data_IF_438265872237
#
_entry.id   IF_438265872237
#
_cell.length_a   1.000
_cell.length_b   1.000
_cell.length_c   1.000
_cell.angle_alpha   90.00
_cell.angle_beta   90.00
_cell.angle_gamma   90.00
#
_symmetry.space_group_name_H-M   'P 1'
#
loop_
_entity.id
_entity.type
_entity.pdbx_description
1 polymer ?
#
# COMPACT_ATOMS: atom_id res chain seq x y z
N UNK A 1 16.79 -4.13 -27.72
CA UNK A 1 16.32 -5.41 -28.00
C UNK A 1 16.59 -6.17 -26.45
N UNK A 2 15.12 -6.77 -26.38
CA UNK A 2 14.84 -7.49 -25.61
C UNK A 2 15.89 -8.62 -24.70
N UNK A 3 16.62 -8.21 -23.31
CA UNK A 3 17.47 -9.40 -22.91
C UNK A 3 16.96 -9.91 -22.09
N UNK A 4 16.67 -11.71 -22.17
CA UNK A 4 16.11 -12.72 -21.19
C UNK A 4 16.12 -12.32 -20.24
N UNK A 5 15.23 -12.02 -18.94
CA UNK A 5 15.41 -12.07 -17.78
C UNK A 5 16.40 -12.87 -17.12
N UNK A 6 17.13 -12.63 -15.95
CA UNK A 6 18.30 -13.33 -15.54
C UNK A 6 18.00 -14.35 -14.28
N UNK A 7 16.85 -14.17 -13.63
CA UNK A 7 15.81 -15.13 -13.46
C UNK A 7 14.15 -14.99 -13.71
N UNK A 8 13.65 -16.42 -13.55
CA UNK A 8 11.79 -16.37 -13.54
C UNK A 8 11.48 -16.26 -12.50
N UNK A 9 10.27 -15.36 -12.50
CA UNK A 9 9.42 -15.09 -11.43
C UNK A 9 9.28 -16.37 -10.10
N UNK A 10 9.78 -16.19 -9.29
CA UNK A 10 9.30 -17.45 -7.81
C UNK A 10 7.76 -17.89 -7.49
N UNK A 11 7.28 -18.53 -7.69
CA UNK A 11 6.13 -18.99 -7.44
C UNK A 11 5.95 -19.38 -6.03
N UNK A 12 7.00 -19.84 -5.50
CA UNK A 12 6.79 -20.35 -4.25
C UNK A 12 6.35 -19.46 -2.37
N UNK A 13 5.22 -20.53 -2.21
CA UNK A 13 4.48 -19.46 -1.02
C UNK A 13 3.36 -18.53 -1.28
N UNK A 14 3.29 -18.50 -2.71
CA UNK A 14 2.22 -17.25 -3.15
C UNK A 14 0.88 -18.09 -3.23
N UNK A 15 -0.23 -17.31 -3.17
CA UNK A 15 -1.54 -17.44 -3.73
C UNK A 15 -1.51 -17.32 -5.09
N UNK A 16 -2.25 -18.36 -6.00
CA UNK A 16 -2.54 -18.41 -7.32
C UNK A 16 -2.74 -17.10 -7.77
N UNK A 17 -4.07 -16.11 -6.87
CA UNK A 17 -4.16 -15.11 -7.75
C UNK A 17 -2.67 -13.75 -7.07
N UNK A 18 -2.21 -13.87 -6.71
CA UNK A 18 -0.82 -13.25 -6.24
C UNK A 18 0.09 -13.83 -7.31
N UNK A 19 0.09 -14.25 -8.29
CA UNK A 19 1.11 -14.98 -8.98
C UNK A 19 2.11 -13.78 -9.94
N UNK A 20 3.49 -14.01 -9.54
CA UNK A 20 3.61 -12.42 -10.84
C UNK A 20 3.18 -12.49 -12.00
N UNK A 21 2.54 -13.45 -12.81
CA UNK A 21 2.41 -13.66 -13.98
C UNK A 21 1.12 -13.29 -14.24
N UNK A 22 0.29 -13.36 -13.29
CA UNK A 22 -1.11 -12.41 -13.23
C UNK A 22 -0.74 -10.93 -13.02
N UNK A 23 -0.06 -10.60 -12.03
CA UNK A 23 0.54 -9.30 -11.47
C UNK A 23 0.97 -8.77 -12.95
N UNK A 24 2.00 -9.20 -13.63
CA UNK A 24 2.16 -8.21 -14.90
C UNK A 24 1.13 -8.16 -15.95
N UNK A 25 0.45 -9.31 -16.28
CA UNK A 25 -0.62 -8.98 -17.02
C UNK A 25 -2.11 -7.98 -16.33
N UNK A 26 -2.33 -7.71 -14.93
CA UNK A 26 -2.83 -6.95 -14.43
C UNK A 26 -2.38 -5.31 -14.86
N UNK A 27 -0.87 -5.56 -14.17
CA UNK A 27 0.25 -4.06 -14.41
C UNK A 27 -0.11 -3.78 -16.22
N UNK A 28 0.13 -5.17 -17.14
CA UNK A 28 -0.17 -4.39 -18.82
C UNK A 28 -1.66 -4.02 -19.08
N UNK A 29 -2.62 -4.59 -18.23
CA UNK A 29 -4.08 -3.99 -19.11
C UNK A 29 -4.32 -2.74 -18.40
N UNK A 30 -3.65 -1.85 -16.90
CA UNK A 30 -3.66 -0.80 -16.45
C UNK A 30 -3.23 0.09 -16.49
N UNK A 31 -1.59 -0.52 -17.98
CA UNK A 31 -0.86 0.50 -18.67
C UNK A 31 -1.45 0.90 -20.22
N UNK A 32 -2.57 -0.01 -20.23
CA UNK A 32 -2.91 -0.66 -21.51
C UNK A 32 -4.23 0.95 -21.65
N UNK A 33 -5.32 0.98 -20.27
CA UNK A 33 -6.25 1.24 -20.15
C UNK A 33 -5.93 2.90 -19.71
N UNK A 34 -5.08 3.17 -19.02
CA UNK A 34 -4.14 4.12 -19.11
C UNK A 34 -2.87 5.22 -19.28
N UNK A 35 -3.09 5.38 -20.34
CA UNK A 35 -1.51 5.94 -21.64
C UNK A 35 -1.06 7.02 -20.31
N UNK A 36 -2.16 7.93 -19.37
CA UNK A 36 -1.17 9.09 -18.66
C UNK A 36 -1.58 8.68 -17.10
N UNK A 37 -1.09 7.41 -16.48
CA UNK A 37 -1.58 7.14 -15.12
C UNK A 37 -1.27 8.02 -14.28
N UNK A 38 0.16 8.86 -14.25
CA UNK A 38 0.38 9.56 -13.30
C UNK A 38 -0.16 10.63 -12.92
N UNK A 39 -0.61 11.55 -14.31
CA UNK A 39 -0.97 13.08 -14.63
C UNK A 39 -2.65 13.02 -13.81
N UNK A 40 -3.56 11.48 -14.43
CA UNK A 40 -4.69 11.27 -13.58
C UNK A 40 -4.57 11.55 -12.14
N UNK A 41 -3.60 10.55 -11.41
CA UNK A 41 -3.40 10.38 -10.03
C UNK A 41 -3.02 11.65 -9.62
N UNK A 42 -2.33 12.95 -9.93
CA UNK A 42 -1.96 13.99 -9.87
C UNK A 42 -3.79 14.63 -9.26
N UNK A 43 -4.52 14.87 -10.81
CA UNK A 43 -5.44 15.26 -11.06
C UNK A 43 -6.70 14.96 -10.14
N UNK A 44 -6.88 14.03 -9.77
CA UNK A 44 -7.56 13.35 -8.97
C UNK A 44 -8.03 13.84 -7.46
N UNK A 45 -9.41 14.22 -7.88
CA UNK A 45 -9.83 14.79 -6.14
C UNK A 45 -10.31 13.99 -5.36
N UNK A 46 -10.38 12.94 -5.19
CA UNK A 46 -10.36 12.15 -4.17
C UNK A 46 -9.73 10.11 -4.24
N UNK A 47 -9.41 10.12 -2.93
CA UNK A 47 -9.07 8.59 -3.15
C UNK A 47 -10.24 7.80 -3.90
N UNK A 48 -11.10 7.52 -4.03
CA UNK A 48 -12.02 7.03 -4.66
C UNK A 48 -11.82 6.60 -6.13
N UNK A 49 -11.52 8.53 -6.77
CA UNK A 49 -11.43 8.13 -8.19
C UNK A 49 -9.97 7.77 -8.41
N UNK A 50 -9.03 7.88 -7.68
CA UNK A 50 -7.62 6.98 -7.64
C UNK A 50 -7.89 5.44 -8.21
N UNK A 51 -8.97 4.85 -7.05
CA UNK A 51 -9.04 3.57 -6.59
C UNK A 51 -9.53 3.04 -8.08
N UNK A 52 -10.73 3.82 -8.98
CA UNK A 52 -11.32 3.74 -9.93
C UNK A 52 -10.51 3.74 -11.36
N UNK A 53 -8.62 4.07 -11.39
CA UNK A 53 -8.39 3.26 -11.77
C UNK A 53 -7.17 2.19 -11.87
N UNK A 54 -7.55 1.39 -10.69
CA UNK A 54 -7.39 0.39 -10.78
C UNK A 54 -8.27 -0.82 -10.43
N UNK A 55 -9.16 -0.57 -11.29
CA UNK A 55 -10.37 -1.62 -11.64
C UNK A 55 -9.87 -2.00 -12.92
N UNK A 56 -9.21 -2.85 -13.08
CA UNK A 56 -8.90 -3.71 -13.87
C UNK A 56 -8.74 -5.06 -14.11
N UNK A 57 -8.90 -6.08 -15.21
CA UNK A 57 -8.34 -7.11 -15.00
C UNK A 57 -7.85 -8.11 -16.33
N UNK A 58 -6.74 -9.21 -15.76
CA UNK A 58 -5.94 -9.64 -16.90
C UNK A 58 -6.63 -10.15 -17.90
N UNK A 59 -5.85 -10.00 -19.24
CA UNK A 59 -6.50 -10.66 -20.15
C UNK A 59 -7.19 -11.87 -20.74
N UNK A 60 -7.91 -12.42 -21.13
CA UNK A 60 -8.66 -13.34 -21.69
C UNK A 60 -7.61 -15.01 -21.10
N UNK A 61 -6.87 -14.72 -21.33
CA UNK A 61 -5.90 -15.72 -21.99
C UNK A 61 -5.59 -16.72 -20.07
N UNK A 62 -5.77 -15.24 -18.96
CA UNK A 62 -5.74 -15.66 -17.63
C UNK A 62 -6.48 -16.07 -16.79
N UNK A 63 -7.65 -15.89 -17.62
CA UNK A 63 -9.65 -16.60 -17.37
C UNK A 63 -9.12 -17.93 -16.71
N UNK A 64 -8.48 -18.88 -17.56
CA UNK A 64 -7.91 -20.26 -17.55
C UNK A 64 -6.32 -20.26 -17.09
N UNK A 65 -5.92 -19.65 -16.86
CA UNK A 65 -4.07 -19.81 -16.31
C UNK A 65 -3.72 -19.14 -15.95
N UNK A 66 -3.16 -19.30 -14.76
CA UNK A 66 -2.03 -18.97 -13.76
C UNK A 66 -0.42 -18.83 -13.89
N UNK A 67 -0.33 -19.82 -14.88
CA UNK A 67 0.89 -19.72 -15.56
C UNK A 67 1.00 -20.35 -16.87
N UNK A 68 2.27 -19.86 -17.76
CA UNK A 68 1.96 -20.42 -18.82
C UNK A 68 1.55 -21.58 -18.82
N UNK A 69 0.64 -21.49 -20.10
CA UNK A 69 0.50 -23.48 -20.86
C UNK A 69 0.26 -24.18 -19.74
N UNK A 70 -0.14 -24.02 -18.30
CA UNK A 70 -0.65 -24.82 -17.86
C UNK A 70 -2.34 -24.14 -17.34
N UNK A 71 -3.37 -24.89 -18.00
CA UNK A 71 -4.88 -24.95 -17.24
C UNK A 71 -5.27 -24.69 -16.11
N UNK A 72 -5.88 -24.54 -15.96
CA UNK A 72 -6.54 -23.98 -14.41
C UNK A 72 -8.01 -23.90 -14.65
N UNK A 73 -9.03 -24.27 -13.25
CA UNK A 73 -10.33 -24.04 -13.57
C UNK A 73 -10.79 -22.47 -13.96
N UNK A 74 -11.90 -22.19 -14.51
CA UNK A 74 -11.83 -20.48 -15.16
C UNK A 74 -12.26 -19.70 -13.74
N UNK A 75 -11.50 -18.73 -13.60
CA UNK A 75 -11.35 -17.70 -12.62
C UNK A 75 -10.98 -16.01 -13.59
N UNK A 76 -11.88 -15.36 -12.83
CA UNK A 76 -11.64 -13.86 -13.02
C UNK A 76 -10.62 -13.17 -12.30
N UNK A 77 -9.48 -12.44 -13.23
CA UNK A 77 -8.41 -12.13 -12.71
C UNK A 77 -8.59 -10.66 -12.62
N UNK A 78 -9.48 -10.00 -11.36
CA UNK A 78 -9.57 -8.55 -11.06
C UNK A 78 -8.20 -8.36 -9.82
N UNK A 79 -7.91 -7.07 -9.93
CA UNK A 79 -7.50 -6.45 -8.81
C UNK A 79 -8.44 -6.42 -7.25
N UNK A 80 -8.43 -7.02 -6.65
CA UNK A 80 -9.03 -6.67 -5.25
C UNK A 80 -9.10 -5.96 -4.51
N UNK A 81 -10.26 -4.98 -3.85
CA UNK A 81 -10.10 -3.96 -2.77
C UNK A 81 -9.01 -3.94 -2.24
N UNK A 82 -8.51 -4.71 -1.15
CA UNK A 82 -8.03 -5.05 0.00
C UNK A 82 -5.79 -4.80 -0.72
N UNK A 83 -5.96 -5.20 -2.10
CA UNK A 83 -4.93 -5.24 -3.06
C UNK A 83 -4.91 -3.55 -3.68
N UNK A 84 -5.90 -2.92 -4.19
CA UNK A 84 -6.34 -1.54 -4.65
C UNK A 84 -5.42 -0.50 -3.15
N UNK A 85 -6.01 -0.79 -2.19
CA UNK A 85 -5.52 0.03 -1.05
C UNK A 85 -4.41 -0.17 -0.75
N UNK A 86 -3.96 -1.30 -0.56
CA UNK A 86 -2.09 -1.44 -0.68
C UNK A 86 -1.71 -1.01 -1.78
N UNK A 87 -2.00 -0.61 -2.66
CA UNK A 87 -0.98 -0.01 -3.85
C UNK A 87 -1.38 1.45 -3.55
N UNK A 88 -2.79 1.70 -2.76
CA UNK A 88 -3.30 3.27 -2.71
C UNK A 88 -1.63 3.46 -1.94
N UNK A 89 -1.74 3.11 -0.57
CA UNK A 89 -1.15 2.87 0.86
C UNK A 89 0.16 3.39 0.38
N UNK A 90 1.26 2.04 0.03
CA UNK A 90 2.77 1.77 -0.37
C UNK A 90 3.16 2.48 -1.61
N UNK A 91 2.41 3.04 -2.51
CA UNK A 91 2.70 3.31 -3.58
C UNK A 91 2.35 4.74 -4.58
N UNK A 92 1.18 4.74 -4.31
CA UNK A 92 0.30 6.03 -5.05
C UNK A 92 0.56 7.13 -4.30
N UNK A 93 0.45 7.23 -2.87
CA UNK A 93 0.41 8.10 -1.66
C UNK A 93 1.37 8.67 -1.47
N UNK A 94 2.72 7.43 -1.31
CA UNK A 94 3.67 7.97 -1.37
C UNK A 94 4.48 8.37 -2.30
N UNK A 95 4.33 8.88 -3.53
CA UNK A 95 4.79 8.71 -4.64
C UNK A 95 4.00 10.25 -5.03
N UNK A 96 2.37 10.42 -4.94
CA UNK A 96 2.07 11.69 -4.21
C UNK A 96 2.31 12.87 -3.78
N UNK A 97 2.92 12.46 -2.89
CA UNK A 97 3.82 13.30 -1.82
C UNK A 97 4.84 13.79 -1.95
N UNK A 98 6.02 12.96 -2.61
CA UNK A 98 7.03 12.99 -2.81
C UNK A 98 7.53 13.99 -3.98
N UNK A 99 6.44 13.90 -4.97
CA UNK A 99 5.63 15.01 -5.81
C UNK A 99 6.03 16.05 -6.09
N UNK A 100 4.52 16.53 -4.97
CA UNK A 100 4.44 17.75 -3.92
C UNK A 100 5.78 17.91 -3.82
N UNK A 101 6.26 17.59 -2.93
CA UNK A 101 7.85 18.15 -2.08
C UNK A 101 8.03 18.03 -3.04
N UNK A 102 9.12 17.67 -4.36
CA UNK A 102 9.74 18.15 -5.82
C UNK A 102 9.46 19.19 -6.21
N UNK A 103 8.15 20.05 -6.19
CA UNK A 103 7.48 20.48 -7.04
C UNK A 103 7.08 22.10 -5.95
N UNK A 104 7.79 21.91 -4.73
CA UNK A 104 7.20 22.69 -3.55
C UNK A 104 5.82 23.15 -3.31
N UNK A 105 4.73 22.07 -3.80
CA UNK A 105 3.06 22.27 -3.87
C UNK A 105 2.89 21.70 -2.27
N UNK A 106 2.37 22.29 -1.67
CA UNK A 106 1.71 21.93 -0.10
C UNK A 106 0.60 21.50 -0.57
N UNK A 107 -0.19 22.07 -1.40
CA UNK A 107 -2.08 21.19 -1.90
C UNK A 107 -1.72 20.17 -2.02
N UNK A 108 -0.70 19.57 -2.81
CA UNK A 108 -0.43 18.25 -3.28
C UNK A 108 -0.47 17.22 -2.11
N UNK A 109 0.73 17.95 -1.64
CA UNK A 109 1.02 17.01 -0.25
C UNK A 109 -0.17 16.79 0.81
N UNK A 110 -0.44 18.32 1.14
CA UNK A 110 -1.94 18.17 2.13
C UNK A 110 -2.79 16.91 1.62
N UNK A 111 -2.97 16.78 0.77
CA UNK A 111 -4.20 16.08 -0.50
C UNK A 111 -3.78 14.62 -0.40
N UNK A 112 -2.79 14.17 -0.91
CA UNK A 112 -1.99 13.04 -0.39
C UNK A 112 -1.81 12.30 1.28
N UNK A 113 -1.92 13.40 2.29
CA UNK A 113 -2.43 13.04 3.73
C UNK A 113 -4.35 12.79 3.93
N UNK A 114 -4.42 13.80 3.62
CA UNK A 114 -6.08 13.78 3.53
C UNK A 114 -6.85 12.35 3.16
N UNK A 115 -6.26 11.86 1.45
CA UNK A 115 -6.38 10.48 0.94
C UNK A 115 -5.77 9.06 1.94
N UNK A 116 -4.76 9.67 2.85
CA UNK A 116 -4.31 8.62 3.74
C UNK A 116 -5.06 8.64 4.84
N UNK A 117 -6.13 9.27 5.36
CA UNK A 117 -7.03 9.52 6.14
C UNK A 117 -7.95 8.60 5.89
N UNK A 118 -8.46 8.81 5.07
CA UNK A 118 -9.92 8.01 3.94
C UNK A 118 -10.00 6.89 3.77
N UNK A 119 -8.39 6.17 3.58
CA UNK A 119 -7.95 4.55 3.75
C UNK A 119 -8.27 3.66 5.19
N UNK A 120 -8.95 2.57 5.21
CA UNK A 120 -8.76 1.66 6.05
C UNK A 120 -7.21 1.51 6.92
N UNK A 121 -7.21 1.37 8.25
CA UNK A 121 -6.17 0.87 8.65
C UNK A 121 -5.70 -0.38 8.54
N UNK A 122 -4.46 -0.48 7.99
CA UNK A 122 -3.72 -1.97 7.47
C UNK A 122 -4.26 -3.06 8.82
N UNK A 123 -4.29 -3.44 8.37
CA UNK A 123 -4.51 -4.76 9.53
C UNK A 123 -3.30 -6.09 9.63
N UNK A 124 -2.24 -5.67 9.99
CA UNK A 124 -1.11 -6.86 10.57
C UNK A 124 -0.79 -6.72 12.05
N UNK A 125 -0.19 -7.53 11.89
CA UNK A 125 0.40 -8.46 13.32
C UNK A 125 0.92 -6.78 14.17
N UNK A 126 1.67 -6.03 14.32
CA UNK A 126 1.94 -4.86 14.97
C UNK A 126 0.59 -4.13 14.91
N UNK A 127 -0.05 -3.72 14.04
CA UNK A 127 -1.26 -2.60 14.59
C UNK A 127 -2.31 -3.21 15.33
N UNK A 128 -2.53 -4.72 15.41
CA UNK A 128 -3.23 -5.87 16.46
C UNK A 128 -2.60 -5.53 17.44
N UNK A 129 -1.43 -5.75 17.91
CA UNK A 129 -0.72 -5.18 19.59
C UNK A 129 -0.75 -4.30 19.60
N UNK A 130 -1.31 -2.56 19.02
CA UNK A 130 -1.08 -1.78 19.63
C UNK A 130 -2.99 -1.72 19.81
N UNK A 131 -3.13 -2.01 18.96
CA UNK A 131 -5.08 -2.59 19.46
C UNK A 131 -5.22 -3.11 20.86
N UNK A 132 -4.73 -4.21 21.08
CA UNK A 132 -4.72 -4.86 22.31
C UNK A 132 -4.14 -3.65 23.43
N UNK A 133 -3.81 -3.18 23.04
CA UNK A 133 -2.93 -2.07 24.30
C UNK A 133 -4.42 -0.71 24.39
N UNK A 134 -5.15 -1.12 23.75
CA UNK A 134 -5.98 -0.25 24.06
C UNK A 134 -5.62 1.14 22.69
N UNK A 135 -4.86 1.02 21.93
CA UNK A 135 -4.67 2.22 20.87
C UNK A 135 -5.55 2.47 19.37
N UNK A 136 -6.40 3.12 19.31
CA UNK A 136 -7.49 3.24 18.32
C UNK A 136 -6.31 3.77 16.87
N UNK A 137 -6.76 2.63 16.14
CA UNK A 137 -6.28 2.69 14.87
C UNK A 137 -7.75 2.85 14.22
N UNK A 138 -8.02 3.82 13.49
CA UNK A 138 -9.32 4.83 12.66
C UNK A 138 -8.65 4.19 10.81
N UNK A 139 -7.69 5.00 10.78
CA UNK A 139 -7.36 5.13 9.47
C UNK A 139 -5.73 4.93 8.74
N UNK A 140 -5.81 4.68 7.64
CA UNK A 140 -3.99 4.23 7.03
C UNK A 140 -3.38 5.27 7.94
N UNK A 141 -3.24 6.37 7.81
CA UNK A 141 -2.36 7.07 8.38
C UNK A 141 -2.18 7.22 10.02
N UNK A 142 -3.10 6.16 10.56
CA UNK A 142 -2.87 6.29 12.07
C UNK A 142 -2.18 4.48 12.40
N UNK A 143 -2.15 3.73 11.09
CA UNK A 143 -1.40 2.85 10.70
C UNK A 143 -0.03 2.74 10.40
N UNK A 144 0.25 3.78 9.26
CA UNK A 144 1.55 4.06 9.45
C UNK A 144 2.66 4.96 9.83
N UNK A 145 1.52 5.63 10.74
CA UNK A 145 2.49 6.21 11.80
C UNK A 145 3.14 5.13 13.11
N UNK A 146 2.04 4.51 13.52
CA UNK A 146 2.49 2.96 14.43
C UNK A 146 3.58 2.08 13.77
N UNK A 147 3.35 2.02 12.73
CA UNK A 147 4.15 0.86 11.75
C UNK A 147 6.08 1.96 12.04
N UNK A 148 6.14 3.24 11.57
CA UNK A 148 7.11 4.13 11.53
C UNK A 148 7.55 3.96 12.62
N UNK A 149 6.82 4.53 13.75
CA UNK A 149 7.46 4.77 15.41
C UNK A 149 7.77 3.16 15.67
N UNK A 150 7.08 2.21 15.76
CA UNK A 150 7.65 1.26 15.83
C UNK A 150 9.06 0.48 15.55
N UNK A 151 9.37 0.73 14.04
CA UNK A 151 9.97 0.15 13.14
C UNK A 151 11.24 0.69 13.68
N UNK A 152 11.34 2.56 13.66
CA UNK A 152 12.72 3.43 13.89
C UNK A 152 12.97 3.37 15.38
N UNK A 153 12.04 3.44 16.49
CA UNK A 153 11.92 3.24 18.08
C UNK A 153 11.81 1.97 18.51
N UNK A 154 10.92 1.54 18.33
CA UNK A 154 10.31 0.40 19.23
C UNK A 154 11.48 -0.81 18.89
N UNK A 155 11.61 -1.67 18.21
CA UNK A 155 12.03 -2.80 17.95
C UNK A 155 13.64 -2.39 18.02
N UNK A 156 14.43 -0.81 18.04
CA UNK A 156 15.42 0.00 17.81
C UNK A 156 15.89 -0.48 19.35
N UNK A 157 15.05 -0.36 20.19
CA UNK A 157 14.59 0.02 21.71
C UNK A 157 15.29 1.43 21.87
N UNK A 158 14.95 2.71 21.07
CA UNK A 158 15.40 3.68 21.39
C UNK A 158 13.89 4.56 22.11
N UNK A 159 14.08 3.75 23.24
CA UNK A 159 12.73 4.62 23.82
C UNK A 159 13.24 6.12 25.03
N UNK A 160 14.67 6.42 24.81
CA UNK A 160 14.87 7.58 25.48
C UNK A 160 14.84 8.67 24.16
N UNK A 161 14.73 8.53 22.87
CA UNK A 161 14.56 9.51 22.13
C UNK A 161 13.55 9.43 21.51
N UNK A 162 12.51 8.82 21.97
CA UNK A 162 10.89 8.25 21.74
C UNK A 162 9.94 9.62 22.72
N UNK A 163 9.17 10.68 22.12
CA UNK A 163 8.42 11.32 22.68
C UNK A 163 7.11 10.17 23.76
N UNK A 164 7.06 9.16 22.88
CA UNK A 164 5.86 8.29 23.69
C UNK A 164 6.70 6.98 24.60
N UNK A 165 8.10 6.79 24.08
CA UNK A 165 8.83 6.27 24.96
C UNK A 165 9.35 7.25 26.56
N UNK A 166 9.80 8.48 26.25
CA UNK A 166 9.42 9.12 27.46
C UNK A 166 8.59 9.61 28.08
N UNK A 167 7.71 9.68 27.50
CA UNK A 167 6.32 9.76 28.52
C UNK A 167 5.88 9.05 29.53
N UNK A 168 6.66 7.27 28.52
CA UNK A 168 5.96 6.37 29.69
C UNK A 168 6.62 5.95 31.15
N UNK A 169 8.09 6.10 30.33
CA UNK A 169 9.29 6.29 31.72
C UNK A 169 9.52 7.55 32.51
N UNK A 170 9.66 8.30 31.95
CA UNK A 170 9.45 9.48 33.00
C UNK A 170 7.70 9.91 33.66
N UNK A 171 6.91 9.01 33.14
CA UNK A 171 5.37 9.17 34.39
C UNK A 171 5.99 9.93 36.18
N UNK A 172 5.67 11.20 36.20
CA UNK A 172 5.74 11.75 37.23
C UNK A 172 4.30 11.29 37.65
N UNK A 173 4.68 10.56 39.02
CA UNK A 173 3.60 10.88 39.52
C UNK A 173 3.13 12.16 39.91
N UNK A 174 1.59 11.75 39.62
CA UNK A 174 0.83 13.24 40.32
C UNK A 174 0.99 13.17 41.50
N UNK A 175 1.71 13.71 42.28
CA UNK A 175 2.08 14.31 43.87
C UNK A 175 0.67 14.82 44.13
N UNK A 176 -0.25 14.62 44.19
CA UNK A 176 -1.37 14.88 45.59
C UNK A 176 -1.19 13.85 46.76
#
# INVERSE_FOLDING_TARGET
RLIPAAAFPVFLRMRPAAFPTIRLSQLAALLHKHSNLFSKIIEADSVKAVQSFFDVQASDYWLTHYRFDEMSAYSTKKLGADMIVNICINTVLPVLFCYGQAIQDSAIMERAYAFLMQLPAESNKAIRIWQEMGIQVRHAADSQALLELRKQYCDQKKCLDCALGHAILYQTPKLL
#
